data_IF_577786527081
#
_entry.id   IF_577786527081
#
_cell.length_a   1.000
_cell.length_b   1.000
_cell.length_c   1.000
_cell.angle_alpha   90.00
_cell.angle_beta   90.00
_cell.angle_gamma   90.00
#
_symmetry.space_group_name_H-M   'P 1'
#
loop_
_entity.id
_entity.type
_entity.pdbx_description
1 polymer ?
#
# COMPACT_ATOMS: atom_id res chain seq x y z
N UNK A 1 -13.41 -1.88 -14.32
CA UNK A 1 -13.74 -0.92 -13.83
C UNK A 1 -13.56 -1.05 -12.23
N UNK A 2 -12.34 0.04 -11.99
CA UNK A 2 -12.10 -0.09 -10.12
C UNK A 2 -13.10 0.97 -9.36
N UNK A 3 -13.22 -0.09 -7.94
CA UNK A 3 -13.90 0.31 -7.04
C UNK A 3 -14.65 1.91 -6.90
N UNK A 4 -13.26 2.70 -7.21
CA UNK A 4 -13.15 3.96 -7.57
C UNK A 4 -14.91 4.24 -8.37
N UNK A 5 -14.51 3.95 -9.60
CA UNK A 5 -16.01 4.27 -10.68
C UNK A 5 -16.96 3.70 -10.29
N UNK A 6 -17.51 2.66 -9.49
CA UNK A 6 -18.70 2.26 -8.59
C UNK A 6 -19.01 3.49 -7.68
N UNK A 7 -17.67 3.78 -7.40
CA UNK A 7 -17.85 4.77 -5.72
C UNK A 7 -18.81 6.09 -6.76
N UNK A 8 -18.12 6.62 -7.77
CA UNK A 8 -18.31 7.68 -8.75
C UNK A 8 -19.63 7.39 -9.25
N UNK A 9 -20.94 6.68 -9.87
CA UNK A 9 -21.94 6.04 -9.99
C UNK A 9 -22.94 6.77 -9.02
N UNK A 10 -22.46 7.09 -7.83
CA UNK A 10 -23.30 6.93 -6.53
C UNK A 10 -23.16 8.10 -6.01
N UNK A 11 -22.67 9.17 -7.07
CA UNK A 11 -22.32 10.54 -6.26
C UNK A 11 -22.85 11.62 -7.42
N UNK A 12 -23.06 11.01 -8.76
CA UNK A 12 -23.53 11.86 -9.66
C UNK A 12 -24.92 12.83 -9.35
N UNK A 13 -25.39 13.05 -8.05
CA UNK A 13 -26.39 13.94 -7.83
C UNK A 13 -26.54 15.26 -7.94
N UNK A 14 -25.26 15.57 -8.09
CA UNK A 14 -24.72 17.40 -8.97
C UNK A 14 -24.90 17.49 -10.18
N UNK A 15 -25.35 18.40 -10.98
CA UNK A 15 -24.69 18.75 -12.37
C UNK A 15 -23.69 19.37 -12.74
N UNK A 16 -22.44 18.24 -12.60
CA UNK A 16 -21.22 18.93 -13.08
C UNK A 16 -20.91 19.12 -14.00
N UNK A 17 -21.58 18.66 -14.93
CA UNK A 17 -21.35 19.10 -16.50
C UNK A 17 -20.97 20.08 -17.35
N UNK A 18 -21.99 20.97 -16.77
CA UNK A 18 -21.97 22.58 -16.80
C UNK A 18 -20.03 23.50 -16.76
N UNK A 19 -19.51 22.46 -15.44
CA UNK A 19 -18.13 22.82 -14.82
C UNK A 19 -17.18 22.97 -16.16
N UNK A 20 -16.30 23.58 -15.65
CA UNK A 20 -14.50 23.20 -16.69
C UNK A 20 -14.05 21.86 -16.10
N UNK A 21 -13.20 20.95 -17.25
CA UNK A 21 -12.82 20.07 -16.74
C UNK A 21 -12.22 20.55 -15.27
N UNK A 22 -11.36 20.72 -14.92
CA UNK A 22 -10.36 21.09 -13.73
C UNK A 22 -11.46 21.09 -12.60
N UNK A 23 -12.59 21.73 -12.69
CA UNK A 23 -13.41 22.02 -11.80
C UNK A 23 -14.42 20.67 -11.21
N UNK A 24 -14.14 20.17 -12.59
CA UNK A 24 -15.06 18.89 -12.35
C UNK A 24 -13.98 17.85 -11.55
N UNK A 25 -12.85 17.40 -11.73
CA UNK A 25 -11.77 16.71 -11.36
C UNK A 25 -12.15 17.04 -9.73
N UNK A 26 -11.53 18.84 -9.52
CA UNK A 26 -11.59 19.20 -8.06
C UNK A 26 -12.53 18.93 -6.92
N UNK A 27 -13.93 19.00 -7.97
CA UNK A 27 -15.18 18.61 -6.72
C UNK A 27 -15.49 16.86 -6.73
N UNK A 28 -15.13 16.06 -7.53
CA UNK A 28 -14.68 15.19 -7.69
C UNK A 28 -13.66 14.27 -6.38
N UNK A 29 -12.52 15.20 -6.35
CA UNK A 29 -11.74 14.86 -5.28
C UNK A 29 -12.01 15.14 -3.86
N UNK A 30 -12.42 16.14 -4.11
CA UNK A 30 -13.17 16.84 -2.62
C UNK A 30 -13.77 16.08 -1.70
N UNK A 31 -15.05 14.98 -2.80
CA UNK A 31 -15.80 14.02 -2.01
C UNK A 31 -14.96 12.94 -2.08
N UNK A 32 -14.08 12.72 -1.99
CA UNK A 32 -12.58 11.65 -1.27
C UNK A 32 -12.35 11.78 -0.02
N UNK A 33 -12.31 10.71 0.61
CA UNK A 33 -11.75 10.77 1.88
C UNK A 33 -10.39 11.34 2.02
N UNK A 34 -9.73 12.23 2.93
CA UNK A 34 -8.44 12.94 3.44
C UNK A 34 -7.56 11.37 3.49
N UNK A 35 -6.70 11.49 2.42
CA UNK A 35 -5.63 10.77 2.32
C UNK A 35 -6.02 9.60 1.34
N UNK A 36 -6.53 9.75 0.01
CA UNK A 36 -7.13 9.09 -1.14
C UNK A 36 -5.57 9.12 -1.81
N UNK A 37 -5.04 8.11 -1.93
CA UNK A 37 -4.36 7.71 -3.06
C UNK A 37 -4.95 7.67 -4.48
N UNK A 38 -5.14 8.27 -5.60
CA UNK A 38 -5.37 8.33 -6.69
C UNK A 38 -4.67 8.66 -8.05
N UNK A 39 -4.85 8.04 -9.45
CA UNK A 39 -4.37 8.19 -10.44
C UNK A 39 -5.14 9.15 -11.59
N UNK A 40 -4.37 9.57 -12.63
CA UNK A 40 -5.12 10.30 -13.68
C UNK A 40 -5.94 9.54 -14.94
N UNK A 41 -6.06 8.19 -14.43
CA UNK A 41 -6.90 7.09 -14.84
C UNK A 41 -8.51 6.96 -14.17
N UNK A 42 -8.54 7.40 -13.09
CA UNK A 42 -9.51 7.38 -12.09
C UNK A 42 -10.47 8.59 -12.83
N UNK A 43 -10.27 9.69 -13.53
CA UNK A 43 -10.80 10.90 -14.11
C UNK A 43 -11.39 10.67 -15.49
N UNK A 44 -11.25 9.25 -16.04
CA UNK A 44 -10.89 8.79 -17.75
C UNK A 44 -12.24 9.51 -18.47
N UNK A 45 -13.58 9.46 -17.62
CA UNK A 45 -14.39 9.79 -17.77
C UNK A 45 -14.95 11.27 -17.87
N UNK A 46 -13.86 12.23 -17.59
CA UNK A 46 -13.83 13.44 -17.23
C UNK A 46 -13.54 14.58 -18.32
N UNK A 47 -12.49 14.10 -19.48
CA UNK A 47 -12.19 13.83 -20.63
C UNK A 47 -10.63 13.52 -20.79
N UNK A 48 -9.98 13.85 -21.84
CA UNK A 48 -8.79 13.47 -22.33
C UNK A 48 -7.66 13.64 -21.31
N UNK A 49 -6.97 12.59 -21.13
CA UNK A 49 -5.33 12.48 -20.91
C UNK A 49 -4.69 13.64 -20.61
N UNK A 50 -4.36 14.14 -21.46
CA UNK A 50 -3.44 15.58 -21.55
C UNK A 50 -4.52 16.80 -20.62
N UNK A 51 -5.89 16.78 -20.67
CA UNK A 51 -6.67 17.89 -19.79
C UNK A 51 -6.37 17.44 -18.13
N UNK A 52 -6.71 16.08 -18.24
CA UNK A 52 -6.79 15.63 -16.77
C UNK A 52 -5.19 16.00 -16.57
N UNK A 53 -4.17 15.64 -16.64
CA UNK A 53 -2.81 15.56 -16.54
C UNK A 53 -2.77 17.22 -16.04
N UNK A 54 -2.82 17.98 -17.04
CA UNK A 54 -3.04 19.49 -16.84
C UNK A 54 -3.75 20.05 -15.60
N UNK A 55 -4.85 19.80 -15.60
CA UNK A 55 -5.69 19.65 -14.73
C UNK A 55 -5.25 19.40 -13.07
N UNK A 56 -4.75 18.45 -12.42
CA UNK A 56 -3.64 17.38 -11.95
C UNK A 56 -2.41 18.79 -11.36
N UNK A 57 -1.97 18.64 -11.99
CA UNK A 57 -0.75 19.66 -12.17
C UNK A 57 -1.35 21.17 -11.36
N UNK A 58 -2.16 21.43 -11.73
CA UNK A 58 -2.78 22.72 -11.44
C UNK A 58 -2.97 22.50 -9.82
N UNK A 59 -3.78 21.49 -10.06
CA UNK A 59 -4.51 21.20 -8.93
C UNK A 59 -3.18 21.23 -6.88
N UNK A 60 -2.62 20.49 -7.43
CA UNK A 60 -0.95 20.70 -6.79
C UNK A 60 -0.44 21.81 -6.72
N UNK A 61 -0.32 22.65 -7.81
CA UNK A 61 0.11 23.92 -7.43
C UNK A 61 -0.84 24.64 -6.50
N UNK A 62 -1.50 24.57 -6.73
CA UNK A 62 -3.20 25.19 -5.42
C UNK A 62 -3.34 24.48 -3.88
N UNK A 63 -2.20 23.75 -4.01
CA UNK A 63 -2.07 22.31 -2.61
C UNK A 63 -3.14 22.51 -2.24
N UNK A 64 -3.95 21.91 -3.17
CA UNK A 64 -5.51 20.74 -3.06
C UNK A 64 -5.13 19.57 -2.82
N UNK A 65 -4.29 19.00 -3.78
CA UNK A 65 -3.97 18.14 -3.66
C UNK A 65 -1.99 17.75 -3.91
N UNK A 66 -1.45 16.37 -3.68
CA UNK A 66 -0.18 16.57 -3.13
C UNK A 66 0.11 15.26 -4.24
N UNK A 67 1.50 15.25 -5.18
CA UNK A 67 2.21 14.57 -6.16
C UNK A 67 2.90 13.35 -5.56
N UNK A 68 3.08 12.27 -5.14
CA UNK A 68 3.41 11.48 -4.65
C UNK A 68 5.02 10.62 -5.28
N UNK A 69 4.37 10.17 -6.61
CA UNK A 69 5.41 10.59 -7.52
C UNK A 69 4.39 10.47 -9.16
N UNK A 70 5.24 10.01 -10.18
CA UNK A 70 4.52 10.27 -11.26
C UNK A 70 3.28 9.29 -11.72
N UNK A 71 2.23 10.22 -12.08
CA UNK A 71 1.23 9.80 -11.94
C UNK A 71 0.69 9.42 -10.94
N UNK A 72 1.03 9.27 -9.75
CA UNK A 72 -0.02 9.19 -8.36
C UNK A 72 -0.15 10.55 -7.42
N UNK A 73 -0.71 10.89 -7.21
CA UNK A 73 -1.40 11.47 -6.79
C UNK A 73 -2.21 11.32 -5.44
N UNK A 74 -2.56 12.22 -4.24
CA UNK A 74 -3.78 12.08 -2.84
C UNK A 74 -4.05 13.51 -2.73
N UNK A 75 -4.92 12.91 -2.16
CA UNK A 75 -5.80 14.42 -1.44
C UNK A 75 -5.69 14.45 0.37
N UNK A 76 -4.73 15.54 0.53
CA UNK A 76 -4.20 15.69 1.58
C UNK A 76 -4.89 15.39 3.06
N UNK A 77 -4.43 14.64 3.98
CA UNK A 77 -4.97 14.89 5.09
C UNK A 77 -3.61 15.77 6.24
N UNK A 78 -4.67 16.53 6.78
CA UNK A 78 -3.73 17.75 7.36
C UNK A 78 -3.79 17.61 8.90
N UNK A 79 -2.85 17.55 9.76
CA UNK A 79 -3.06 17.51 10.85
C UNK A 79 -2.94 18.31 11.40
N UNK A 80 -3.94 19.43 12.01
CA UNK A 80 -4.23 20.75 12.64
C UNK A 80 -3.86 20.14 14.13
N UNK A 81 -4.00 18.96 14.67
CA UNK A 81 -4.06 18.92 15.83
C UNK A 81 -2.05 19.27 17.12
N UNK A 82 -1.63 18.80 16.32
CA UNK A 82 -0.43 18.03 16.48
C UNK A 82 0.41 18.80 15.87
N UNK A 83 -0.13 20.20 15.12
CA UNK A 83 1.10 20.61 14.15
C UNK A 83 2.17 19.64 12.89
N UNK A 84 1.67 18.86 12.94
CA UNK A 84 1.99 17.64 11.70
C UNK A 84 2.38 18.25 10.38
N UNK A 85 1.00 19.05 10.37
CA UNK A 85 1.16 19.40 8.69
C UNK A 85 0.84 18.55 7.82
N UNK A 86 0.85 18.30 6.78
CA UNK A 86 0.36 17.13 5.65
C UNK A 86 0.97 15.74 6.29
N UNK A 87 0.00 14.88 6.13
CA UNK A 87 0.39 13.69 6.59
C UNK A 87 0.47 12.92 5.21
N UNK A 88 1.71 12.46 4.77
CA UNK A 88 1.54 11.50 3.62
C UNK A 88 1.33 10.57 4.09
N UNK A 89 0.53 9.20 2.60
CA UNK A 89 0.90 8.06 3.14
C UNK A 89 1.48 7.29 3.13
N UNK A 90 1.62 5.80 3.76
CA UNK A 90 2.56 5.42 4.00
C UNK A 90 3.31 4.82 2.16
N UNK A 91 4.73 3.92 2.57
CA UNK A 91 4.74 3.48 1.30
C UNK A 91 4.26 2.37 0.70
N UNK A 92 3.63 1.28 1.84
CA UNK A 92 3.02 -0.05 1.93
C UNK A 92 1.42 0.93 1.43
N UNK A 93 0.55 1.78 1.54
CA UNK A 93 -0.55 2.11 1.27
C UNK A 93 -0.47 2.93 -0.53
N UNK A 94 0.64 3.46 -0.84
CA UNK A 94 1.20 3.70 -2.21
C UNK A 94 1.06 2.01 -2.83
N UNK A 95 1.53 1.28 -2.61
CA UNK A 95 2.11 0.37 -2.89
C UNK A 95 1.15 -0.51 -3.47
N UNK A 96 0.06 -0.66 -2.26
CA UNK A 96 -1.40 -1.07 -2.10
C UNK A 96 -1.99 -0.69 -3.25
N UNK A 97 -2.61 0.92 -3.38
CA UNK A 97 -3.01 1.69 -4.06
C UNK A 97 -2.21 1.36 -5.35
N UNK A 98 -1.48 1.19 -5.87
CA UNK A 98 -1.00 0.71 -7.38
C UNK A 98 -1.12 -0.46 -7.92
N UNK A 99 -1.26 -1.35 -6.61
CA UNK A 99 -1.24 -2.83 -7.07
C UNK A 99 -2.76 -2.90 -7.02
N UNK A 100 -3.96 -2.16 -6.90
CA UNK A 100 -5.82 -2.30 -6.78
C UNK A 100 -5.90 -1.79 -8.30
N UNK A 101 -5.18 -0.45 -8.76
CA UNK A 101 -5.15 -0.28 -9.77
C UNK A 101 -4.63 -0.86 -11.44
N UNK A 102 -3.77 -1.94 -10.39
CA UNK A 102 -3.48 -2.58 -12.00
C UNK A 102 -3.56 -4.23 -11.88
N UNK A 103 -4.50 -4.09 -11.17
CA UNK A 103 -5.23 -5.65 -10.78
C UNK A 103 -4.21 -7.17 -10.63
N UNK A 104 -3.44 -6.49 -9.89
CA UNK A 104 -2.36 -7.07 -9.10
C UNK A 104 -2.08 -7.62 -7.87
N UNK A 105 -1.83 -8.92 -7.69
CA UNK A 105 -1.49 -8.65 -5.73
C UNK A 105 0.25 -8.41 -5.54
N UNK A 106 -0.10 -8.25 -4.43
CA UNK A 106 1.17 -7.54 -3.51
C UNK A 106 1.93 -8.46 -2.72
N UNK A 107 2.98 -8.91 -1.73
CA UNK A 107 3.09 -9.95 -0.88
C UNK A 107 4.29 -8.87 -0.59
N UNK A 108 4.74 -9.06 0.88
CA UNK A 108 5.79 -7.94 1.37
C UNK A 108 7.07 -9.00 1.65
N UNK A 109 8.50 -8.48 0.91
CA UNK A 109 10.15 -9.21 0.74
C UNK A 109 10.21 -9.57 2.04
N UNK A 110 11.12 -10.38 2.62
CA UNK A 110 11.78 -10.09 4.19
C UNK A 110 12.15 -9.52 4.55
N UNK A 111 13.24 -8.68 3.67
CA UNK A 111 13.55 -7.89 4.45
C UNK A 111 12.74 -6.50 4.50
N UNK A 112 11.91 -6.57 3.81
CA UNK A 112 10.66 -5.52 3.83
C UNK A 112 10.57 -5.56 5.18
N UNK A 113 9.65 -6.92 5.42
CA UNK A 113 9.12 -7.96 6.96
C UNK A 113 9.66 -7.57 7.95
N UNK A 114 10.85 -7.84 8.06
CA UNK A 114 12.41 -7.77 9.15
C UNK A 114 12.22 -6.32 9.44
N UNK A 115 11.97 -5.01 8.63
CA UNK A 115 12.23 -3.60 9.02
C UNK A 115 10.78 -3.19 9.53
N UNK A 116 9.88 -4.33 9.34
CA UNK A 116 8.61 -3.70 9.79
C UNK A 116 7.97 -4.15 11.00
N UNK A 117 8.68 -5.09 11.18
CA UNK A 117 8.85 -6.00 12.88
C UNK A 117 9.60 -5.16 13.38
N UNK A 118 10.86 -4.54 13.23
CA UNK A 118 11.60 -4.32 14.44
C UNK A 118 12.88 -5.39 14.19
N UNK A 119 12.69 -6.17 13.65
CA UNK A 119 14.06 -7.24 13.55
C UNK A 119 15.31 -7.05 12.94
N UNK A 120 15.03 -5.07 11.99
CA UNK A 120 16.22 -5.42 11.62
C UNK A 120 16.19 -3.39 11.62
N UNK A 121 17.45 -3.06 11.47
CA UNK A 121 16.77 -1.33 11.49
C UNK A 121 17.83 -1.17 10.50
N UNK A 122 17.99 -1.60 9.78
CA UNK A 122 18.69 -1.57 7.79
C UNK A 122 17.77 0.08 7.24
N UNK A 123 17.98 1.17 7.24
CA UNK A 123 17.62 1.78 6.48
C UNK A 123 17.48 1.74 5.00
N UNK A 124 16.11 1.05 4.51
CA UNK A 124 16.11 0.87 3.00
C UNK A 124 15.47 2.21 2.31
N UNK A 125 16.34 2.32 1.21
CA UNK A 125 15.87 3.60 0.15
C UNK A 125 14.94 3.07 -1.01
N UNK A 126 14.87 1.86 -0.99
CA UNK A 126 13.69 0.77 -2.28
C UNK A 126 13.05 0.19 -1.05
N UNK A 127 11.80 0.12 -0.52
CA UNK A 127 11.06 -1.24 -0.79
C UNK A 127 10.85 -2.29 -1.49
N UNK A 128 10.86 -2.88 -1.57
CA UNK A 128 10.80 -3.92 -2.66
C UNK A 128 9.51 -4.95 -1.98
N UNK A 129 8.55 -5.41 -2.91
CA UNK A 129 7.48 -6.47 -2.98
C UNK A 129 7.10 -7.28 -3.70
N UNK A 130 7.20 -8.01 -3.09
CA UNK A 130 6.56 -9.65 -4.57
C UNK A 130 5.34 -8.93 -5.35
N UNK A 131 5.28 -9.33 -6.93
CA UNK A 131 3.89 -9.27 -7.29
C UNK A 131 3.92 -10.39 -8.02
N UNK A 132 2.45 -10.73 -8.51
CA UNK A 132 1.91 -11.54 -9.46
C UNK A 132 1.37 -10.70 -11.08
N UNK A 133 1.97 -9.47 -10.67
CA UNK A 133 1.93 -8.83 -12.39
C UNK A 133 2.75 -7.94 -12.30
N UNK A 134 3.22 -7.17 -13.41
CA UNK A 134 4.39 -6.98 -14.33
C UNK A 134 5.16 -6.51 -12.95
N UNK A 135 6.48 -6.66 -13.06
CA UNK A 135 7.63 -5.89 -12.35
C UNK A 135 8.07 -4.61 -12.67
N UNK A 136 7.81 -3.90 -11.80
CA UNK A 136 8.53 -2.40 -12.07
C UNK A 136 9.05 -1.72 -10.81
N UNK A 137 9.85 -0.52 -10.98
CA UNK A 137 10.22 0.26 -10.26
C UNK A 137 9.16 1.57 -10.56
N UNK A 138 8.70 1.81 -9.34
CA UNK A 138 8.13 3.40 -9.11
C UNK A 138 8.72 4.01 -7.97
N UNK A 139 9.67 5.34 -8.62
CA UNK A 139 10.12 6.21 -7.67
C UNK A 139 8.44 7.22 -6.79
N UNK A 140 8.46 7.06 -5.72
CA UNK A 140 8.04 7.85 -4.45
C UNK A 140 8.32 9.56 -4.81
N UNK A 141 9.25 10.22 -4.59
CA UNK A 141 10.35 11.45 -4.25
C UNK A 141 11.11 11.26 -3.50
N UNK A 142 12.43 11.94 -3.04
CA UNK A 142 13.19 12.10 -1.72
C UNK A 142 13.90 10.60 -2.36
N UNK A 143 13.92 10.51 -3.26
CA UNK A 143 14.77 9.17 -3.31
C UNK A 143 14.40 8.27 -2.95
N UNK A 144 13.13 7.91 -2.33
CA UNK A 144 12.67 6.66 -2.18
C UNK A 144 11.76 5.98 -3.43
N UNK A 145 12.28 4.83 -3.87
CA UNK A 145 11.09 3.99 -4.83
C UNK A 145 10.64 2.83 -3.97
N UNK A 146 9.34 2.41 -4.32
CA UNK A 146 9.08 1.25 -4.76
C UNK A 146 9.38 0.02 -5.76
N UNK A 147 9.74 -0.91 -5.39
CA UNK A 147 10.44 -2.02 -6.67
C UNK A 147 9.49 -3.16 -6.22
N UNK A 148 8.47 -3.76 -6.87
CA UNK A 148 7.66 -4.89 -7.52
C UNK A 148 8.66 -5.91 -8.58
N UNK A 149 8.67 -7.10 -7.35
CA UNK A 149 9.37 -8.24 -8.16
C UNK A 149 7.88 -9.32 -8.54
N UNK A 150 8.24 -9.92 -9.44
CA UNK A 150 7.21 -11.06 -10.34
C UNK A 150 8.18 -12.10 -8.96
N UNK A 151 7.22 -12.91 -8.49
CA UNK A 151 7.16 -14.12 -7.92
C UNK A 151 6.16 -15.05 -8.51
N UNK A 152 6.68 -16.24 -8.52
CA UNK A 152 5.65 -17.45 -8.82
C UNK A 152 5.45 -18.24 -7.46
N UNK A 153 5.60 -17.78 -6.79
CA UNK A 153 5.18 -18.46 -5.19
C UNK A 153 3.98 -17.99 -4.54
N UNK A 154 2.92 -18.20 -5.67
CA UNK A 154 1.60 -17.96 -5.44
C UNK A 154 0.60 -18.04 -3.59
N UNK A 155 1.00 -18.78 -2.99
CA UNK A 155 1.34 -18.82 -1.58
C UNK A 155 1.23 -17.96 -0.92
N UNK A 156 2.44 -16.72 -1.53
CA UNK A 156 2.55 -15.51 -0.52
C UNK A 156 1.71 -14.72 -0.74
N UNK A 157 0.69 -14.70 -1.70
CA UNK A 157 -0.89 -13.95 -1.62
C UNK A 157 -2.13 -14.37 -1.32
N UNK A 158 -1.94 -15.58 -0.71
CA UNK A 158 -3.06 -16.45 0.00
C UNK A 158 -3.25 -16.15 1.36
N UNK A 159 -2.08 -15.22 2.07
CA UNK A 159 -2.56 -15.01 3.44
C UNK A 159 -3.72 -13.69 3.67
N UNK A 160 -4.08 -13.94 4.60
CA UNK A 160 -5.46 -13.07 4.91
C UNK A 160 -5.19 -12.38 5.76
N UNK A 161 -4.16 -12.49 6.88
CA UNK A 161 -3.72 -11.61 7.91
C UNK A 161 -2.13 -10.88 7.38
N UNK A 162 -1.98 -9.82 6.98
CA UNK A 162 -1.49 -9.21 6.74
C UNK A 162 0.09 -8.86 7.56
N UNK A 163 -0.74 -9.38 9.02
CA UNK A 163 0.62 -9.28 10.54
C UNK A 163 0.95 -10.83 10.21
N UNK A 164 0.30 -11.87 10.12
CA UNK A 164 0.78 -13.33 9.77
C UNK A 164 1.45 -13.50 8.52
N UNK A 165 1.07 -12.74 7.30
CA UNK A 165 2.06 -12.38 6.12
C UNK A 165 3.61 -11.75 6.38
N UNK A 166 3.31 -10.90 6.99
CA UNK A 166 5.11 -10.42 7.65
C UNK A 166 5.57 -10.99 8.74
N UNK A 167 5.03 -11.57 9.46
CA UNK A 167 6.23 -12.88 10.92
C UNK A 167 6.37 -13.79 9.44
N UNK A 168 5.88 -14.24 9.00
CA UNK A 168 6.08 -15.52 8.05
C UNK A 168 7.00 -15.33 7.07
N UNK A 169 7.12 -14.16 6.71
CA UNK A 169 8.03 -13.75 5.48
C UNK A 169 9.22 -13.43 6.27
N UNK A 170 9.62 -12.43 7.24
CA UNK A 170 10.56 -12.44 8.32
C UNK A 170 11.46 -13.56 9.05
N UNK A 171 11.06 -14.86 9.51
CA UNK A 171 11.17 -15.79 9.67
C UNK A 171 11.73 -16.85 8.45
N UNK A 172 11.36 -16.52 6.81
CA UNK A 172 12.01 -17.40 6.10
C UNK A 172 13.40 -16.37 5.47
N UNK A 173 13.45 -15.39 5.74
CA UNK A 173 14.61 -14.53 5.55
C UNK A 173 15.87 -14.74 6.68
N UNK A 174 15.46 -14.41 7.99
CA UNK A 174 16.54 -14.99 8.84
C UNK A 174 17.01 -16.31 8.52
N UNK A 175 15.46 -17.17 8.12
CA UNK A 175 16.43 -19.01 8.33
C UNK A 175 16.20 -19.47 9.76
N UNK A 176 15.65 -20.94 9.22
CA UNK A 176 15.59 -21.79 10.38
C UNK A 176 17.02 -21.96 11.26
N UNK A 177 17.65 -21.96 10.50
CA UNK A 177 19.15 -22.34 11.66
C UNK A 177 20.15 -20.81 12.32
N UNK A 178 19.25 -19.60 11.78
CA UNK A 178 19.77 -18.34 12.12
C UNK A 178 18.69 -17.45 13.10
N UNK A 179 17.69 -17.95 13.50
CA UNK A 179 16.39 -16.92 14.22
C UNK A 179 17.03 -17.57 15.97
N UNK A 180 17.12 -16.44 16.48
CA UNK A 180 17.40 -15.78 17.68
C UNK A 180 16.52 -16.07 18.67
N UNK A 181 16.46 -16.57 19.84
CA UNK A 181 15.96 -16.07 21.22
C UNK A 181 15.09 -14.51 21.13
N UNK A 182 15.78 -13.70 20.72
CA UNK A 182 15.84 -12.27 20.70
C UNK A 182 14.34 -11.98 20.09
N UNK A 183 15.09 -12.52 19.01
CA UNK A 183 13.86 -12.12 17.25
C UNK A 183 12.49 -13.24 17.70
N UNK A 184 12.90 -14.63 18.04
CA UNK A 184 11.02 -15.37 18.44
C UNK A 184 10.68 -14.52 19.52
N UNK A 185 11.13 -13.75 20.74
CA UNK A 185 10.29 -12.53 21.72
C UNK A 185 9.45 -11.96 21.07
N UNK A 186 9.99 -10.60 19.90
CA UNK A 186 9.43 -10.01 19.30
C UNK A 186 8.25 -10.92 18.04
N UNK A 187 8.61 -11.58 17.95
CA UNK A 187 7.39 -12.45 16.80
C UNK A 187 6.35 -12.95 17.82
N UNK A 188 6.85 -13.11 19.11
CA UNK A 188 5.67 -13.34 20.02
C UNK A 188 4.93 -12.09 20.34
N UNK A 189 5.08 -11.27 20.40
CA UNK A 189 4.64 -9.43 20.72
C UNK A 189 3.98 -9.65 19.43
N UNK A 190 4.40 -9.71 18.55
CA UNK A 190 3.37 -9.50 17.52
C UNK A 190 2.13 -10.57 17.48
N UNK A 191 2.72 -11.92 17.61
CA UNK A 191 1.30 -12.92 17.37
C UNK A 191 0.19 -12.08 18.71
N UNK A 192 0.29 -11.88 19.76
CA UNK A 192 -0.49 -11.48 20.45
C UNK A 192 -1.77 -10.62 19.60
N UNK A 193 -1.22 -9.58 18.53
CA UNK A 193 -2.05 -8.95 17.88
C UNK A 193 -2.61 -9.72 16.77
N UNK A 194 -2.64 -10.80 16.83
CA UNK A 194 -3.28 -11.94 15.16
C UNK A 194 -4.40 -12.34 15.85
N UNK A 195 -5.51 -12.51 15.19
CA UNK A 195 -6.82 -13.42 15.86
C UNK A 195 -6.64 -14.46 15.63
N UNK A 196 -7.24 -15.59 16.51
CA UNK A 196 -7.20 -16.82 16.77
C UNK A 196 -7.49 -17.25 15.04
N UNK A 197 -8.68 -16.91 14.42
CA UNK A 197 -9.15 -17.26 13.51
C UNK A 197 -8.14 -16.84 12.08
N UNK A 198 -7.33 -15.61 12.11
CA UNK A 198 -6.37 -15.41 11.46
C UNK A 198 -5.12 -16.34 11.85
N UNK A 199 -5.23 -16.37 12.38
CA UNK A 199 -3.61 -17.84 12.93
C UNK A 199 -3.74 -19.28 12.39
N UNK A 200 -4.76 -19.49 12.34
CA UNK A 200 -5.81 -20.58 12.21
C UNK A 200 -5.67 -20.55 10.69
N UNK A 201 -6.13 -19.94 9.87
CA UNK A 201 -6.54 -19.38 8.64
C UNK A 201 -4.86 -19.63 8.06
N UNK A 202 -3.94 -18.73 8.38
CA UNK A 202 -2.62 -18.79 7.71
C UNK A 202 -1.99 -19.54 8.20
N UNK A 203 -1.39 -20.27 9.11
CA UNK A 203 -0.73 -21.03 9.70
C UNK A 203 -0.03 -21.96 8.31
N UNK A 204 -1.02 -22.35 8.01
CA UNK A 204 -1.01 -24.03 6.87
C UNK A 204 -0.32 -23.42 5.89
N UNK A 205 -0.25 -21.89 5.20
CA UNK A 205 0.75 -21.24 4.17
C UNK A 205 2.15 -21.34 4.61
N UNK A 206 2.50 -20.77 5.65
CA UNK A 206 3.71 -21.11 6.23
C UNK A 206 4.78 -22.23 6.13
N UNK A 207 6.30 -22.31 5.71
CA UNK A 207 6.75 -23.42 6.19
C UNK A 207 6.97 -24.78 7.47
N UNK A 208 6.93 -26.29 7.21
CA UNK A 208 6.49 -26.46 8.49
C UNK A 208 7.55 -25.72 9.54
N UNK A 209 9.15 -25.81 9.29
CA UNK A 209 9.65 -25.37 10.34
C UNK A 209 8.81 -24.28 10.90
N UNK A 210 8.18 -23.49 10.19
CA UNK A 210 7.55 -21.99 11.06
C UNK A 210 6.91 -22.03 11.19
N UNK A 211 5.49 -23.58 11.00
CA UNK A 211 4.03 -23.55 11.55
C UNK A 211 4.50 -23.97 12.60
N UNK A 212 6.01 -25.22 13.82
CA UNK A 212 6.38 -25.48 14.25
C UNK A 212 6.49 -24.51 15.65
N UNK A 213 7.83 -23.74 14.58
CA UNK A 213 8.16 -22.39 15.76
C UNK A 213 6.90 -22.06 16.49
N UNK A 214 5.86 -21.21 15.27
CA UNK A 214 4.68 -20.71 16.02
C UNK A 214 4.43 -21.03 16.77
N UNK A 215 4.07 -22.47 16.48
CA UNK A 215 2.98 -22.82 17.47
C UNK A 215 3.43 -23.14 18.96
N UNK A 216 4.69 -23.23 18.91
CA UNK A 216 5.62 -23.58 20.31
C UNK A 216 5.56 -22.42 21.20
N UNK A 217 5.17 -21.20 20.49
CA UNK A 217 5.45 -20.16 21.25
C UNK A 217 4.05 -18.57 21.73
N UNK A 218 3.34 -19.77 21.11
CA UNK A 218 1.40 -19.37 21.59
C UNK A 218 1.30 -20.07 23.25
#
# INVERSE_FOLDING_TARGET
MTEICDKFASLLTFDISTMSGKEQIRELIMRFPKGTIFFPEDFSFVGSARMISTSLIRLCNEKVIIRLGQGIYCYPKVDEKWGLGIITPSIEEIARAIAERDKARIAPTGSYALNKLGLSQQLQANVVFFTDGSPRRVNIGKGKGILFKRTSQMKQFAYKSQLMQLIVSAMREIGKEHITETEIQIIREHLKNVSELDFNNDISLAPEWVQKTLKSVI
#
